data_IF_924080819176
#
_entry.id   IF_924080819176
#
_cell.length_a   1.000
_cell.length_b   1.000
_cell.length_c   1.000
_cell.angle_alpha   90.00
_cell.angle_beta   90.00
_cell.angle_gamma   90.00
#
_symmetry.space_group_name_H-M   'P 1'
#
loop_
_entity.id
_entity.type
_entity.pdbx_description
1 polymer ?
#
# COMPACT_ATOMS: atom_id res chain seq x y z
N UNK A 1 -25.07 -22.66 35.49
CA UNK A 1 -23.86 -21.60 34.89
C UNK A 1 -23.60 -21.66 33.10
N UNK A 2 -23.43 -22.86 32.43
CA UNK A 2 -23.07 -23.09 31.21
C UNK A 2 -24.60 -21.65 30.28
N UNK A 3 -25.93 -21.76 30.57
CA UNK A 3 -26.69 -20.70 29.99
C UNK A 3 -26.62 -19.60 30.24
N UNK A 4 -25.75 -18.97 31.22
CA UNK A 4 -25.05 -17.38 30.80
C UNK A 4 -24.26 -17.13 29.83
N UNK A 5 -23.50 -18.66 29.30
CA UNK A 5 -22.23 -18.28 28.59
C UNK A 5 -23.13 -18.14 26.73
N UNK A 6 -24.38 -18.70 27.07
CA UNK A 6 -25.01 -19.10 25.61
C UNK A 6 -25.51 -17.36 25.21
N UNK A 7 -25.51 -16.59 25.97
CA UNK A 7 -25.50 -15.37 25.88
C UNK A 7 -24.71 -14.36 25.13
N UNK A 8 -22.90 -14.89 25.18
CA UNK A 8 -22.09 -14.30 25.33
C UNK A 8 -21.86 -14.81 23.32
N UNK A 9 -22.70 -15.42 22.97
CA UNK A 9 -22.31 -15.65 21.51
C UNK A 9 -23.24 -14.79 20.63
N UNK A 10 -23.22 -14.29 19.76
CA UNK A 10 -23.61 -13.41 19.12
C UNK A 10 -24.60 -14.55 18.08
N UNK A 11 -25.96 -14.44 18.60
CA UNK A 11 -27.22 -15.14 17.78
C UNK A 11 -27.53 -15.19 16.54
N UNK A 12 -27.03 -15.67 15.72
CA UNK A 12 -27.59 -15.96 13.89
C UNK A 12 -27.10 -14.49 13.16
N UNK A 13 -26.17 -15.24 12.24
CA UNK A 13 -25.90 -14.59 11.29
C UNK A 13 -24.64 -13.33 11.59
N UNK A 14 -23.56 -13.49 12.13
CA UNK A 14 -22.44 -12.98 12.20
C UNK A 14 -22.23 -12.23 10.59
N UNK A 15 -22.81 -11.09 10.02
CA UNK A 15 -22.12 -10.48 9.31
C UNK A 15 -20.81 -9.82 9.37
N UNK A 16 -19.87 -10.32 8.91
CA UNK A 16 -19.00 -9.62 9.55
C UNK A 16 -18.71 -8.45 8.83
N UNK A 17 -19.26 -7.39 10.00
CA UNK A 17 -18.98 -5.71 9.49
C UNK A 17 -17.55 -5.21 9.09
N UNK A 18 -17.87 -5.32 8.13
CA UNK A 18 -15.86 -4.59 7.78
C UNK A 18 -15.56 -3.35 7.96
N UNK A 19 -14.65 -3.03 8.48
CA UNK A 19 -14.29 -1.24 8.63
C UNK A 19 -14.51 -1.01 7.98
N UNK A 20 -14.62 0.70 7.32
CA UNK A 20 -14.81 1.85 6.15
C UNK A 20 -12.74 1.53 6.13
N UNK A 21 -11.97 1.43 6.75
CA UNK A 21 -10.26 0.87 6.39
C UNK A 21 -10.64 -0.46 5.15
N UNK A 22 -11.01 -1.17 5.77
CA UNK A 22 -11.27 -2.64 5.15
C UNK A 22 -12.01 -2.51 3.61
N UNK A 23 -13.15 -1.96 3.55
CA UNK A 23 -14.04 -1.53 2.01
C UNK A 23 -13.05 -0.69 1.49
N UNK A 24 -11.95 -0.17 1.61
CA UNK A 24 -10.82 1.08 0.82
C UNK A 24 -10.62 0.06 0.49
N UNK A 25 -9.92 -0.83 1.33
CA UNK A 25 -8.69 -2.09 0.83
C UNK A 25 -9.38 -2.79 -0.42
N UNK A 26 -10.07 -3.43 0.49
CA UNK A 26 -10.91 -4.40 -0.99
C UNK A 26 -11.39 -3.44 -2.77
N UNK A 27 -12.04 -2.59 -2.23
CA UNK A 27 -11.61 -1.51 -3.67
C UNK A 27 -10.66 -1.28 -4.11
N UNK A 28 -9.28 -0.97 -3.34
CA UNK A 28 -8.04 -0.71 -4.19
C UNK A 28 -7.78 -1.75 -4.93
N UNK A 29 -7.67 -3.42 -4.22
CA UNK A 29 -7.69 -4.18 -4.89
C UNK A 29 -8.24 -4.43 -6.18
N UNK A 30 -9.46 -4.28 -5.86
CA UNK A 30 -10.32 -4.73 -7.10
C UNK A 30 -9.44 -3.62 -8.44
N UNK A 31 -9.52 -1.94 -8.16
CA UNK A 31 -8.78 -0.83 -8.86
C UNK A 31 -7.57 -1.63 -9.78
N UNK A 32 -6.42 -2.61 -8.99
CA UNK A 32 -4.92 -2.86 -9.05
C UNK A 32 -5.74 -4.08 -10.07
N UNK A 33 -6.49 -4.73 -10.10
CA UNK A 33 -7.02 -5.87 -11.17
C UNK A 33 -6.94 -5.39 -12.16
N UNK A 34 -8.19 -3.87 -12.23
CA UNK A 34 -8.54 -2.89 -13.58
C UNK A 34 -7.89 -2.75 -14.29
N UNK A 35 -6.53 -2.36 -13.66
CA UNK A 35 -5.00 -1.24 -14.20
C UNK A 35 -5.40 -0.12 -13.96
N UNK A 36 -6.00 0.28 -12.99
CA UNK A 36 -6.58 1.86 -12.30
C UNK A 36 -5.59 2.12 -11.41
N UNK A 37 -4.58 2.08 -11.88
CA UNK A 37 -3.34 2.40 -10.43
C UNK A 37 -3.54 4.08 -9.91
N UNK A 38 -4.08 5.03 -10.57
CA UNK A 38 -4.28 6.00 -9.54
C UNK A 38 -5.28 5.96 -8.80
N UNK A 39 -6.80 5.50 -9.07
CA UNK A 39 -7.69 4.89 -8.24
C UNK A 39 -7.54 4.07 -7.17
N UNK A 40 -6.73 3.15 -7.27
CA UNK A 40 -6.09 2.09 -6.44
C UNK A 40 -5.08 3.28 -5.37
N UNK A 41 -4.40 4.03 -5.53
CA UNK A 41 -3.25 4.78 -4.66
C UNK A 41 -4.01 5.47 -4.16
N UNK A 42 -5.71 5.94 -4.57
CA UNK A 42 -6.32 6.68 -3.65
C UNK A 42 -7.41 6.28 -2.52
N UNK A 43 -7.56 5.00 -2.97
CA UNK A 43 -7.93 4.46 -2.18
C UNK A 43 -7.07 3.36 -0.90
N UNK A 44 -6.27 3.07 -1.47
CA UNK A 44 -5.09 2.60 -0.42
C UNK A 44 -4.51 3.63 0.25
N UNK A 45 -4.39 4.67 -0.17
CA UNK A 45 -3.85 5.60 0.86
C UNK A 45 -5.69 6.52 1.91
N UNK A 46 -6.60 6.56 1.34
CA UNK A 46 -7.42 6.70 1.91
C UNK A 46 -7.97 5.35 3.22
N UNK A 47 -7.37 4.16 2.54
CA UNK A 47 -7.87 2.48 3.68
C UNK A 47 -6.82 2.89 4.91
N UNK A 48 -5.72 3.40 4.44
CA UNK A 48 -4.46 3.72 5.64
C UNK A 48 -4.85 4.38 6.57
N UNK A 49 -5.14 6.04 6.10
CA UNK A 49 -5.76 6.99 6.97
C UNK A 49 -6.76 6.62 8.14
N UNK A 50 -8.00 6.49 7.29
CA UNK A 50 -8.90 5.81 7.77
C UNK A 50 -9.62 4.37 9.22
N UNK A 51 -8.26 3.91 8.85
CA UNK A 51 -8.04 3.22 9.81
C UNK A 51 -7.64 3.64 11.19
N UNK A 52 -7.51 5.31 11.53
CA UNK A 52 -7.67 5.76 12.63
C UNK A 52 -5.84 6.04 13.39
N UNK A 53 -4.80 4.80 12.45
CA UNK A 53 -3.80 4.72 13.39
C UNK A 53 -2.72 4.90 12.86
N UNK A 54 -2.76 5.03 11.14
CA UNK A 54 -1.72 5.87 10.80
C UNK A 54 -1.31 6.61 10.29
N UNK A 55 -0.63 7.79 10.65
CA UNK A 55 -0.64 9.26 10.22
C UNK A 55 0.66 9.17 9.00
N UNK A 56 -0.03 9.54 8.18
CA UNK A 56 0.76 9.26 6.58
C UNK A 56 0.79 10.75 6.02
N UNK A 57 1.87 11.59 5.91
CA UNK A 57 2.03 12.86 4.91
C UNK A 57 2.55 12.68 4.19
N UNK A 58 1.81 12.94 2.88
CA UNK A 58 1.97 12.20 1.31
C UNK A 58 1.64 13.85 0.91
N UNK A 59 2.85 14.68 -0.07
CA UNK A 59 2.44 15.53 -0.79
C UNK A 59 3.09 15.96 -2.40
N UNK A 60 2.22 16.03 -2.94
CA UNK A 60 2.80 15.92 -4.20
C UNK A 60 4.20 16.75 -4.79
N UNK A 61 5.21 16.91 -5.71
CA UNK A 61 6.07 17.40 -6.17
C UNK A 61 6.01 19.26 -5.71
N UNK A 62 6.85 19.98 -4.63
CA UNK A 62 6.74 21.49 -4.82
C UNK A 62 7.62 21.94 -5.39
N UNK A 63 7.14 23.14 -6.04
CA UNK A 63 8.39 24.03 -6.51
C UNK A 63 9.58 24.01 -5.58
N UNK A 64 9.44 23.87 -4.46
CA UNK A 64 10.77 24.17 -3.53
C UNK A 64 11.91 22.87 -3.65
N UNK A 65 11.56 22.00 -3.38
CA UNK A 65 12.58 20.59 -3.71
C UNK A 65 12.36 20.00 -4.88
N UNK A 66 10.78 19.70 -5.56
CA UNK A 66 10.80 19.12 -6.52
C UNK A 66 11.05 17.17 -6.17
N UNK A 67 10.27 16.99 -5.00
CA UNK A 67 10.29 15.83 -4.67
C UNK A 67 9.59 15.40 -3.97
N UNK A 68 8.61 14.47 -4.65
CA UNK A 68 7.28 14.19 -4.53
C UNK A 68 7.76 13.11 -2.82
N UNK A 69 6.23 13.76 -1.48
CA UNK A 69 6.80 13.06 -0.20
C UNK A 69 6.00 11.71 -0.07
N UNK A 70 6.27 11.00 0.35
CA UNK A 70 5.41 9.68 1.09
C UNK A 70 6.15 9.47 2.47
N UNK A 71 5.54 9.75 3.56
CA UNK A 71 6.38 9.48 4.63
C UNK A 71 5.13 9.15 5.66
N UNK A 72 5.46 7.82 6.72
CA UNK A 72 4.71 7.32 7.57
C UNK A 72 5.27 7.38 8.95
N UNK A 73 4.78 8.51 9.58
CA UNK A 73 5.09 9.38 10.66
C UNK A 73 4.72 8.17 11.99
N UNK A 74 3.59 7.65 11.75
CA UNK A 74 3.36 6.85 12.97
C UNK A 74 2.76 5.54 12.17
N UNK A 75 3.10 4.37 13.17
CA UNK A 75 2.73 2.68 12.03
C UNK A 75 1.77 2.17 12.76
N UNK A 76 0.95 1.45 12.80
CA UNK A 76 0.35 0.78 13.42
C UNK A 76 0.63 -0.63 12.98
N UNK A 77 -0.49 -1.75 13.89
CA UNK A 77 -0.20 -2.88 13.82
C UNK A 77 -0.43 -3.48 12.14
N UNK A 78 0.84 -4.05 12.06
CA UNK A 78 0.80 -4.41 10.32
C UNK A 78 0.31 -6.05 10.52
N UNK A 79 -0.47 -6.08 9.58
CA UNK A 79 -1.50 -7.56 9.34
C UNK A 79 -1.11 -7.80 7.56
N UNK A 80 -1.60 -8.87 7.26
CA UNK A 80 -1.04 -9.18 5.81
C UNK A 80 -1.69 -8.41 5.17
N UNK A 81 -3.05 -7.85 5.09
CA UNK A 81 -3.73 -7.03 4.34
C UNK A 81 -3.22 -6.04 4.31
N UNK A 82 -2.43 -5.05 5.03
CA UNK A 82 -2.01 -3.95 4.96
C UNK A 82 -0.42 -3.81 4.85
N UNK A 83 0.44 -5.35 4.81
CA UNK A 83 1.24 -5.43 3.78
C UNK A 83 1.08 -5.47 2.47
N UNK A 84 0.13 -6.11 1.80
CA UNK A 84 -0.57 -6.00 0.80
C UNK A 84 -0.79 -4.80 0.06
N UNK A 85 -1.42 -3.93 1.19
CA UNK A 85 -1.71 -2.63 0.80
C UNK A 85 -0.24 -1.67 0.36
N UNK A 86 1.02 -2.20 1.12
CA UNK A 86 2.17 -1.17 0.91
C UNK A 86 2.61 -1.60 -0.67
N UNK A 87 2.48 -3.27 -0.88
CA UNK A 87 3.16 -3.75 -2.19
C UNK A 87 2.19 -3.67 -3.01
N UNK A 88 0.82 -2.92 -3.30
CA UNK A 88 0.10 -2.46 -4.44
C UNK A 88 0.28 -1.61 -4.59
N UNK A 89 0.19 -0.16 -3.50
CA UNK A 89 1.02 0.67 -3.65
C UNK A 89 2.16 1.26 -4.66
N UNK A 90 3.77 0.34 -3.92
CA UNK A 90 4.41 0.28 -4.70
C UNK A 90 4.44 -0.20 -6.14
N UNK A 91 3.82 -1.48 -6.27
CA UNK A 91 3.55 -1.60 -8.21
C UNK A 91 2.39 -0.17 -8.75
N UNK A 92 1.59 0.51 -8.37
CA UNK A 92 1.23 1.37 -8.64
C UNK A 92 1.83 2.69 -8.81
N UNK A 93 2.72 3.17 -8.04
CA UNK A 93 3.72 4.14 -8.08
C UNK A 93 4.82 4.31 -9.06
N UNK A 94 4.89 2.55 -9.31
CA UNK A 94 5.95 2.42 -10.72
C UNK A 94 5.49 2.72 -11.89
N UNK A 95 4.05 3.08 -12.16
CA UNK A 95 3.21 3.04 -13.01
C UNK A 95 3.50 4.77 -13.22
N UNK A 96 3.08 5.44 -12.26
CA UNK A 96 2.37 6.58 -11.93
C UNK A 96 3.00 8.09 -11.24
N UNK A 97 3.88 7.67 -10.75
CA UNK A 97 4.80 8.66 -10.11
C UNK A 97 5.99 7.41 -9.34
N UNK A 98 7.23 7.44 -10.68
CA UNK A 98 8.14 6.60 -10.39
C UNK A 98 9.43 7.05 -8.94
N UNK A 99 9.43 8.66 -9.24
CA UNK A 99 10.04 9.37 -8.36
C UNK A 99 9.78 8.86 -6.93
N UNK A 100 8.70 8.43 -6.35
CA UNK A 100 7.76 8.25 -4.69
C UNK A 100 8.47 6.60 -4.84
N UNK A 101 8.62 5.56 -5.67
CA UNK A 101 8.93 4.20 -5.19
C UNK A 101 10.05 3.96 -4.20
N UNK A 102 10.76 4.83 -3.98
CA UNK A 102 12.18 4.59 -2.94
C UNK A 102 11.64 4.50 -1.78
N UNK A 103 10.73 6.07 -1.61
CA UNK A 103 9.59 6.05 -0.08
C UNK A 103 8.85 4.63 -0.23
N UNK A 104 8.08 4.59 -0.73
CA UNK A 104 6.89 3.46 -0.98
C UNK A 104 7.66 2.24 -0.77
N UNK A 105 8.98 1.89 -0.86
CA UNK A 105 9.65 0.78 -1.03
C UNK A 105 9.94 0.40 0.67
N UNK A 106 10.67 1.60 0.45
CA UNK A 106 11.45 2.01 2.48
C UNK A 106 9.69 1.43 2.97
N UNK A 107 8.91 1.97 3.00
CA UNK A 107 7.51 1.89 3.61
C UNK A 107 7.24 0.34 3.99
N UNK A 108 7.22 0.08 2.12
CA UNK A 108 7.04 -1.77 1.92
C UNK A 108 7.88 -2.43 2.74
N UNK A 109 9.24 -2.17 2.86
CA UNK A 109 10.30 -2.97 3.89
C UNK A 109 9.75 -2.89 5.22
N UNK A 110 9.54 -1.98 5.44
CA UNK A 110 9.05 -1.55 6.80
C UNK A 110 7.94 -2.38 7.78
N UNK A 111 7.28 -2.39 7.00
CA UNK A 111 5.71 -3.35 7.05
C UNK A 111 6.24 -4.62 7.24
N UNK A 112 7.05 -5.36 6.01
CA UNK A 112 7.24 -6.48 5.67
C UNK A 112 8.25 -7.32 7.49
N UNK A 113 9.08 -6.10 7.57
CA UNK A 113 10.16 -6.46 8.29
C UNK A 113 8.96 -6.31 10.34
N UNK A 114 7.89 -5.81 10.04
CA UNK A 114 7.14 -5.76 11.07
C UNK A 114 6.07 -6.81 11.27
N UNK A 115 5.77 -7.43 10.39
CA UNK A 115 4.64 -8.84 9.89
C UNK A 115 5.92 -9.87 10.54
N UNK A 116 6.54 -10.29 10.03
CA UNK A 116 7.71 -11.41 9.77
C UNK A 116 8.55 -11.35 11.13
N UNK A 117 9.03 -10.60 11.00
CA UNK A 117 10.59 -10.06 11.93
C UNK A 117 11.73 -10.25 11.51
N UNK A 118 11.50 -10.18 10.10
CA UNK A 118 12.92 -10.01 9.04
C UNK A 118 12.96 -9.66 7.71
N UNK A 119 14.02 -9.74 7.14
CA UNK A 119 13.92 -8.43 6.12
C UNK A 119 14.83 -9.43 4.97
N UNK A 120 15.75 -10.54 4.85
CA UNK A 120 16.74 -11.36 4.01
C UNK A 120 15.50 -12.05 3.09
N UNK A 121 14.68 -12.05 3.36
CA UNK A 121 13.79 -12.93 2.38
C UNK A 121 12.28 -11.55 1.49
N UNK A 122 12.65 -10.21 1.94
CA UNK A 122 11.82 -9.21 1.53
C UNK A 122 11.62 -9.18 -0.27
N UNK A 123 13.20 -9.14 -0.68
CA UNK A 123 13.11 -9.31 -2.40
C UNK A 123 12.75 -10.63 -2.82
N UNK A 124 11.89 -11.47 -2.23
CA UNK A 124 11.87 -12.88 -2.74
C UNK A 124 10.15 -12.32 -3.48
N UNK A 125 9.75 -11.32 -2.77
CA UNK A 125 8.29 -11.20 -2.84
C UNK A 125 7.69 -10.96 -4.07
N UNK A 126 6.98 -12.10 -5.39
CA UNK A 126 7.03 -11.78 -6.20
C UNK A 126 6.11 -10.58 -7.12
N UNK A 127 5.49 -9.76 -5.96
CA UNK A 127 5.02 -8.33 -6.61
C UNK A 127 6.28 -7.58 -6.97
N UNK A 128 7.36 -7.67 -6.29
CA UNK A 128 8.64 -7.30 -6.01
C UNK A 128 9.33 -7.68 -7.25
N UNK A 129 9.50 -8.57 -7.11
CA UNK A 129 9.86 -9.35 -8.94
C UNK A 129 9.60 -8.60 -10.31
N UNK A 130 8.05 -8.65 -10.17
CA UNK A 130 7.51 -8.08 -11.38
C UNK A 130 7.96 -6.55 -11.18
N UNK A 131 7.72 -6.02 -10.38
CA UNK A 131 7.55 -4.23 -10.11
C UNK A 131 9.34 -3.69 -10.70
N UNK A 132 10.55 -5.03 -10.54
CA UNK A 132 11.99 -4.39 -10.69
C UNK A 132 11.91 -5.17 -12.36
N UNK A 133 11.27 -6.21 -12.60
CA UNK A 133 11.25 -5.92 -14.16
C UNK A 133 10.34 -4.87 -15.23
N UNK A 134 9.59 -4.00 -14.41
CA UNK A 134 8.56 -3.17 -15.02
C UNK A 134 10.22 -1.76 -14.91
N UNK A 135 10.43 -1.55 -13.91
CA UNK A 135 11.40 -0.60 -13.99
C UNK A 135 12.72 -0.81 -14.44
N UNK A 136 13.21 -2.00 -14.94
CA UNK A 136 13.95 -2.01 -15.80
C UNK A 136 13.57 -1.91 -17.18
N UNK A 137 12.51 -2.18 -17.56
CA UNK A 137 11.71 -1.96 -19.20
C UNK A 137 11.88 -0.44 -18.93
N UNK A 138 11.11 0.65 -18.35
CA UNK A 138 11.50 1.91 -17.84
C UNK A 138 12.90 2.52 -18.42
N UNK A 139 13.96 2.06 -17.70
CA UNK A 139 14.93 2.25 -17.69
C UNK A 139 15.42 2.12 -19.01
N UNK A 140 15.37 1.08 -19.65
CA UNK A 140 15.78 0.66 -20.56
C UNK A 140 14.84 1.76 -21.85
N UNK A 141 13.76 2.56 -21.36
CA UNK A 141 13.15 3.29 -22.43
C UNK A 141 13.48 5.16 -22.06
N UNK A 142 14.20 5.05 -21.15
CA UNK A 142 13.75 6.22 -20.76
C UNK A 142 15.48 6.90 -21.64
N UNK A 143 16.06 6.44 -22.25
CA UNK A 143 17.22 6.97 -23.07
C UNK A 143 16.96 7.78 -24.27
N UNK A 144 15.38 7.82 -24.33
CA UNK A 144 15.55 9.12 -25.29
C UNK A 144 14.93 10.39 -24.74
N UNK A 145 15.66 11.11 -24.90
CA UNK A 145 16.09 12.62 -24.40
C UNK A 145 14.28 12.87 -24.41
N UNK A 146 13.55 13.53 -23.28
CA UNK A 146 12.69 14.47 -23.17
C UNK A 146 12.60 15.42 -24.17
N UNK A 147 11.69 16.36 -24.84
CA UNK A 147 12.04 18.02 -25.23
C UNK A 147 11.58 18.27 -24.45
N UNK A 148 13.01 19.61 -24.44
CA UNK A 148 12.99 20.95 -23.15
C UNK A 148 11.19 21.33 -23.61
N UNK A 149 11.12 21.73 -22.63
CA UNK A 149 9.49 22.54 -22.20
C UNK A 149 9.32 23.30 -21.36
#
# INVERSE_FOLDING_TARGET
MLSKLEDTYANGNVTQVLTVSEIYQALSKRHVVKGKAMNSLELAIKGLVEALDFDIFASPPNKSSGIPVLEIKKWDHVNESRLIVFLAMYADYLKVAPRLCEAVRGCTETSYLMLCGEKETFGQLEYLKQAASLRRSHERRGGERLPDL
#
